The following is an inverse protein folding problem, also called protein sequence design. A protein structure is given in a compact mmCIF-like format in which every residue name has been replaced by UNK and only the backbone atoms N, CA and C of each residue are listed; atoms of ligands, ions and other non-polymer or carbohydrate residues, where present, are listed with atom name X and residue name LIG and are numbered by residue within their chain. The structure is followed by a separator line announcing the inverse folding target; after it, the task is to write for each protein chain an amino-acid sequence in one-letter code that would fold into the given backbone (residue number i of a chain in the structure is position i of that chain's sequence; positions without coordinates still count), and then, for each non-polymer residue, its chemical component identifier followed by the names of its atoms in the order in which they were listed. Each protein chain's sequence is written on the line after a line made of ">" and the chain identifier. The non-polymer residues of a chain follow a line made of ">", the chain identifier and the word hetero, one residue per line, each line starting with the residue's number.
data_IF_457334475848
#
_entry.id   IF_457334475848
#
_cell.length_a   1.000
_cell.length_b   1.000
_cell.length_c   1.000
_cell.angle_alpha   90.00
_cell.angle_beta   90.00
_cell.angle_gamma   90.00
#
_symmetry.space_group_name_H-M   'P 1'
#
loop_
_entity.id
_entity.type
_entity.pdbx_description
1 polymer ?
#
# COMPACT_ATOMS: atom_id res chain seq x y z
N UNK A 1 0.61 -6.11 -13.84
CA UNK A 1 -0.78 -6.28 -13.55
C UNK A 1 -0.60 -6.93 -12.07
N UNK A 2 -1.67 -5.72 -10.82
CA UNK A 2 -1.66 -6.04 -9.42
C UNK A 2 -1.97 -7.43 -8.84
N UNK A 3 -0.71 -8.30 -8.72
CA UNK A 3 -0.84 -9.50 -7.83
C UNK A 3 -1.81 -9.53 -6.58
N UNK A 4 -2.93 -10.55 -6.94
CA UNK A 4 -3.90 -10.08 -5.88
C UNK A 4 -3.50 -10.82 -4.41
N UNK A 5 -3.67 -10.64 -3.58
CA UNK A 5 -3.60 -11.31 -2.06
C UNK A 5 -4.09 -12.86 -1.80
N UNK A 6 -3.16 -13.83 -2.21
CA UNK A 6 -3.90 -15.20 -1.93
C UNK A 6 -5.24 -14.95 -0.62
N UNK A 7 -6.24 -15.79 -0.57
CA UNK A 7 -6.81 -15.79 0.70
C UNK A 7 -6.30 -16.09 1.84
N UNK A 8 -5.60 -17.20 2.03
CA UNK A 8 -4.88 -17.67 3.21
C UNK A 8 -3.95 -16.81 3.39
N UNK A 9 -3.57 -16.26 2.92
CA UNK A 9 -2.20 -14.44 3.29
C UNK A 9 -3.07 -13.67 3.68
N UNK A 10 -3.98 -13.21 3.40
CA UNK A 10 -4.90 -11.74 3.83
C UNK A 10 -4.78 -11.93 5.02
N UNK A 11 -4.75 -12.28 6.14
CA UNK A 11 -4.93 -12.44 7.88
C UNK A 11 -3.52 -11.79 8.18
N UNK A 12 -2.30 -11.94 7.47
CA UNK A 12 -1.09 -12.04 7.96
C UNK A 12 -0.20 -10.76 7.01
N UNK A 13 -0.96 -10.38 6.05
CA UNK A 13 -0.18 -9.43 4.79
C UNK A 13 -0.66 -7.68 5.75
N UNK A 14 0.54 -6.97 5.87
CA UNK A 14 0.05 -5.37 6.78
C UNK A 14 0.07 -4.58 5.66
N UNK A 15 -1.66 -3.95 5.88
CA UNK A 15 -1.90 -2.52 5.65
C UNK A 15 -1.63 -1.18 6.07
N UNK A 16 -1.45 -0.96 5.23
CA UNK A 16 -1.26 0.85 5.54
C UNK A 16 -2.27 1.30 5.34
N UNK A 17 -3.35 2.04 6.15
CA UNK A 17 -4.61 3.05 5.85
C UNK A 17 -4.63 4.38 6.60
N UNK A 18 -5.06 4.89 5.59
CA UNK A 18 -5.46 6.39 5.86
C UNK A 18 -7.40 6.46 6.41
N UNK A 19 -7.08 7.54 6.90
CA UNK A 19 -9.04 7.65 7.10
C UNK A 19 -10.18 7.92 5.85
N UNK A 20 -9.63 7.25 4.29
CA UNK A 20 -10.35 7.25 3.48
C UNK A 20 -10.03 5.37 3.10
N UNK A 21 -9.28 4.86 4.13
CA UNK A 21 -9.59 3.54 3.95
C UNK A 21 -7.77 2.43 3.44
N UNK A 22 -7.65 1.64 3.02
CA UNK A 22 -6.57 0.97 2.49
C UNK A 22 -5.41 1.65 1.18
N UNK A 23 -4.37 2.22 1.80
CA UNK A 23 -3.80 2.79 0.91
C UNK A 23 -2.30 2.05 0.19
N UNK A 24 -1.90 1.16 0.85
CA UNK A 24 -0.96 0.23 0.31
C UNK A 24 -1.04 -1.19 1.21
N UNK A 25 -1.18 -2.40 0.32
CA UNK A 25 -0.89 -3.70 0.80
C UNK A 25 0.31 -3.80 0.53
N UNK A 26 1.03 -4.09 2.00
CA UNK A 26 2.41 -4.55 1.72
C UNK A 26 3.19 -5.26 0.85
N UNK A 27 3.78 -5.46 -0.12
CA UNK A 27 4.34 -5.92 -0.91
C UNK A 27 3.50 -6.44 -2.07
N UNK A 28 2.57 -5.49 -2.06
CA UNK A 28 1.27 -5.89 -3.20
C UNK A 28 1.32 -4.64 -3.98
N UNK A 29 0.38 -3.54 -3.51
CA UNK A 29 0.11 -2.11 -4.42
C UNK A 29 -0.13 -1.40 -4.02
N UNK A 30 0.38 -0.17 -4.40
CA UNK A 30 -0.90 1.13 -3.40
C UNK A 30 -1.49 1.38 -4.42
N UNK A 31 -2.37 2.07 -4.05
CA UNK A 31 -3.99 2.56 -4.28
C UNK A 31 -3.41 3.58 -5.27
N UNK A 32 -4.46 3.71 -6.21
CA UNK A 32 -4.15 4.66 -7.19
C UNK A 32 -4.13 6.47 -6.73
N UNK A 33 -5.21 6.09 -5.70
CA UNK A 33 -5.16 7.69 -5.16
C UNK A 33 -4.46 8.47 -4.36
N UNK A 34 -3.25 7.73 -4.00
CA UNK A 34 -1.83 7.90 -3.33
C UNK A 34 -0.61 8.21 -4.07
N UNK A 35 -1.19 7.84 -5.73
CA UNK A 35 -0.09 8.10 -6.64
C UNK A 35 0.68 9.30 -6.84
N UNK A 36 1.84 9.12 -6.70
CA UNK A 36 2.52 10.33 -7.07
C UNK A 36 2.32 10.51 -8.39
N UNK A 37 1.80 12.09 -8.71
CA UNK A 37 1.87 12.92 -10.09
C UNK A 37 2.56 14.29 -10.03
N UNK A 38 2.35 15.27 -11.32
CA UNK A 38 3.61 15.79 -11.80
C UNK A 38 3.00 16.80 -10.34
N UNK A 39 2.02 17.04 -9.60
CA UNK A 39 1.14 17.63 -9.13
C UNK A 39 1.67 17.84 -7.69
N UNK A 40 1.86 16.54 -7.27
CA UNK A 40 2.26 16.28 -5.58
C UNK A 40 3.36 16.98 -5.28
N UNK A 41 3.25 17.72 -4.31
CA UNK A 41 4.45 19.06 -3.62
C UNK A 41 4.94 18.26 -2.49
N UNK A 42 4.61 17.08 -2.21
CA UNK A 42 5.06 16.27 -0.79
C UNK A 42 4.67 14.96 -0.60
N UNK A 43 5.82 14.00 -0.73
CA UNK A 43 5.97 12.51 -0.58
C UNK A 43 6.25 11.99 0.85
N UNK A 44 5.55 11.14 1.23
CA UNK A 44 5.88 10.33 2.25
C UNK A 44 6.65 9.02 1.79
N UNK A 45 7.71 8.72 2.17
CA UNK A 45 8.22 7.46 2.07
C UNK A 45 8.15 6.09 2.98
N UNK A 46 7.85 4.92 3.47
CA UNK A 46 7.33 3.91 3.96
C UNK A 46 8.41 3.06 3.34
N UNK A 47 8.85 2.25 4.59
CA UNK A 47 9.67 0.82 4.63
C UNK A 47 9.02 -0.43 5.44
N UNK A 48 8.62 -1.23 4.87
CA UNK A 48 8.56 -2.39 5.88
C UNK A 48 9.56 -3.39 6.10
N UNK A 49 10.04 -3.86 6.92
CA UNK A 49 11.03 -4.78 7.11
C UNK A 49 10.15 -6.01 8.10
N UNK A 50 10.85 -7.14 7.66
CA UNK A 50 10.02 -8.41 8.67
C UNK A 50 11.01 -8.46 9.43
N UNK A 51 10.75 -9.06 10.44
CA UNK A 51 11.74 -9.43 11.71
C UNK A 51 11.94 -10.86 12.12
#
# INVERSE_FOLDING_TARGET
>A
RGRRVPRERRGRVPLVCDRSGIVWVVGHRITHRVRLTAATRRTLGLRWEEG
#
